data_IF_774863543407
#
_entry.id   IF_774863543407
#
_cell.length_a   1.000
_cell.length_b   1.000
_cell.length_c   1.000
_cell.angle_alpha   90.00
_cell.angle_beta   90.00
_cell.angle_gamma   90.00
#
_symmetry.space_group_name_H-M   'P 1'
#
loop_
_entity.id
_entity.type
_entity.pdbx_description
1 polymer ?
#
# COMPACT_ATOMS: atom_id res chain seq x y z
N UNK A 1 9.13 20.58 6.50
CA UNK A 1 10.31 21.03 5.24
C UNK A 1 9.12 20.79 3.73
N UNK A 2 10.06 21.06 2.37
CA UNK A 2 9.60 20.92 1.75
C UNK A 2 9.94 19.66 0.58
N UNK A 3 9.86 19.17 -0.60
CA UNK A 3 10.53 17.73 -1.16
C UNK A 3 9.96 17.57 -2.59
N UNK A 4 11.14 17.91 -3.35
CA UNK A 4 10.40 17.31 -5.16
C UNK A 4 10.89 16.23 -5.50
N UNK A 5 9.89 15.04 -5.80
CA UNK A 5 9.99 13.59 -5.79
C UNK A 5 10.27 13.73 -7.50
N UNK A 6 11.23 13.27 -7.67
CA UNK A 6 11.62 12.84 -9.24
C UNK A 6 11.48 11.56 -9.43
N UNK A 7 10.72 11.35 -10.78
CA UNK A 7 10.25 9.82 -11.03
C UNK A 7 10.64 9.47 -12.81
N UNK A 8 11.41 9.27 -12.93
CA UNK A 8 11.95 8.90 -14.49
C UNK A 8 11.67 7.65 -15.06
N UNK A 9 10.52 7.66 -15.91
CA UNK A 9 10.52 5.78 -16.42
C UNK A 9 10.72 6.01 -17.55
N UNK A 10 11.47 5.38 -18.28
CA UNK A 10 12.06 4.85 -19.64
C UNK A 10 11.51 3.48 -20.07
N UNK A 11 11.18 3.27 -21.01
CA UNK A 11 10.80 1.52 -21.23
C UNK A 11 11.53 1.28 -22.90
N UNK A 12 12.29 0.44 -22.69
CA UNK A 12 12.64 0.25 -23.67
C UNK A 12 12.00 -0.62 -25.03
N UNK A 13 11.76 -0.73 -26.18
CA UNK A 13 11.04 -1.96 -26.98
C UNK A 13 10.02 -1.95 -26.91
N UNK A 14 8.95 -1.68 -26.16
CA UNK A 14 7.88 -2.15 -25.83
C UNK A 14 6.71 -3.22 -26.74
N UNK A 15 6.35 -4.05 -26.26
CA UNK A 15 5.23 -4.69 -27.63
C UNK A 15 3.73 -3.87 -27.22
N UNK A 16 3.64 -3.45 -28.64
CA UNK A 16 2.31 -3.09 -28.99
C UNK A 16 1.96 -1.32 -28.08
N UNK A 17 1.18 -1.16 -27.79
CA UNK A 17 0.28 -0.12 -27.10
C UNK A 17 0.69 -0.10 -25.24
N UNK A 18 1.36 0.89 -25.09
CA UNK A 18 2.01 1.00 -23.79
C UNK A 18 1.07 1.86 -22.98
N UNK A 19 0.98 1.60 -21.47
CA UNK A 19 0.26 2.39 -20.56
C UNK A 19 1.25 2.16 -19.25
N UNK A 20 1.64 3.37 -18.68
CA UNK A 20 2.05 3.29 -17.04
C UNK A 20 1.41 4.02 -16.33
N UNK A 21 1.14 3.08 -14.98
CA UNK A 21 0.06 3.76 -13.62
C UNK A 21 1.83 4.12 -12.83
N UNK A 22 1.50 5.14 -12.08
CA UNK A 22 2.43 5.81 -11.39
C UNK A 22 1.34 5.69 -10.02
N UNK A 23 1.58 5.60 -8.88
CA UNK A 23 0.95 5.99 -7.80
C UNK A 23 1.71 7.50 -7.33
N UNK A 24 0.82 8.54 -6.90
CA UNK A 24 1.04 9.83 -6.32
C UNK A 24 1.00 9.81 -5.18
N UNK A 25 1.33 11.16 -4.52
CA UNK A 25 1.44 11.39 -3.09
C UNK A 25 0.06 12.02 -2.97
N UNK A 26 -0.63 11.15 -1.36
CA UNK A 26 -1.81 11.47 -1.08
C UNK A 26 -2.75 13.15 -1.48
N UNK A 27 -3.43 13.08 -2.08
CA UNK A 27 -3.71 14.34 -2.76
C UNK A 27 -5.18 14.84 -1.28
N UNK A 28 -5.15 14.78 -0.78
CA UNK A 28 -5.75 15.28 0.33
C UNK A 28 -4.71 15.81 1.98
N UNK A 29 -4.90 16.99 2.12
CA UNK A 29 -4.14 17.72 3.16
C UNK A 29 -4.84 17.18 4.12
N UNK A 30 -3.43 16.56 4.83
CA UNK A 30 -3.47 16.07 6.09
C UNK A 30 -2.78 17.48 7.00
N UNK A 31 -2.74 17.20 8.29
CA UNK A 31 -2.44 18.31 9.19
C UNK A 31 -0.14 17.77 9.15
N UNK A 32 -0.42 17.19 8.42
CA UNK A 32 1.45 16.20 8.29
C UNK A 32 2.31 16.40 7.13
N UNK A 33 1.25 16.42 6.14
CA UNK A 33 1.25 16.21 4.39
C UNK A 33 0.80 17.19 3.81
N UNK A 34 1.24 18.11 2.53
CA UNK A 34 0.05 18.61 1.84
C UNK A 34 0.92 18.22 0.13
N UNK A 35 0.17 18.11 -0.79
CA UNK A 35 0.64 17.75 -1.46
C UNK A 35 0.37 19.18 -2.29
N UNK A 36 1.62 19.66 -3.24
CA UNK A 36 1.51 20.84 -3.82
C UNK A 36 1.75 21.26 -5.29
N UNK A 37 1.09 19.77 -5.79
CA UNK A 37 1.10 20.01 -7.37
C UNK A 37 1.97 18.63 -7.81
N UNK A 38 1.92 18.16 -9.13
CA UNK A 38 2.72 17.59 -10.02
C UNK A 38 3.06 18.51 -11.46
N UNK A 39 3.80 18.25 -11.76
CA UNK A 39 4.51 18.77 -13.10
C UNK A 39 5.16 17.43 -14.08
N UNK A 40 4.51 17.30 -15.04
CA UNK A 40 5.24 16.14 -16.23
C UNK A 40 5.82 16.42 -17.46
N UNK A 41 6.43 15.66 -18.08
CA UNK A 41 6.52 15.96 -19.69
C UNK A 41 7.15 14.35 -19.54
N UNK A 42 7.58 14.22 -21.39
CA UNK A 42 7.61 12.65 -21.87
C UNK A 42 7.25 13.10 -23.30
N UNK A 43 7.27 11.95 -23.89
CA UNK A 43 6.89 11.42 -25.57
C UNK A 43 5.41 10.62 -25.47
N UNK A 44 4.43 10.90 -24.60
CA UNK A 44 3.23 10.27 -24.66
C UNK A 44 2.30 10.83 -25.48
N UNK A 45 1.45 10.16 -25.69
CA UNK A 45 0.76 10.29 -26.66
C UNK A 45 -0.86 11.31 -25.60
N UNK A 46 -0.89 10.66 -24.84
CA UNK A 46 -1.75 10.87 -23.49
C UNK A 46 -1.25 10.79 -22.48
N UNK A 47 -1.48 11.46 -21.06
CA UNK A 47 -1.30 11.70 -19.81
C UNK A 47 -2.41 12.25 -18.98
N UNK A 48 -2.55 12.04 -17.79
CA UNK A 48 -3.15 12.87 -16.57
C UNK A 48 -3.27 11.96 -15.47
N UNK A 49 -4.01 12.89 -14.30
CA UNK A 49 -4.38 12.31 -13.05
C UNK A 49 -5.72 11.42 -13.30
N UNK A 50 -5.71 10.06 -12.39
CA UNK A 50 -6.86 9.67 -12.21
C UNK A 50 -6.68 9.78 -10.53
N UNK A 51 -8.39 9.96 -10.24
CA UNK A 51 -8.33 10.27 -9.23
C UNK A 51 -9.71 8.76 -8.41
N UNK A 52 -9.27 7.96 -8.16
CA UNK A 52 -10.16 6.47 -7.38
C UNK A 52 -10.28 7.29 -5.96
N UNK A 53 -12.10 7.02 -5.87
CA UNK A 53 -12.55 7.66 -4.83
C UNK A 53 -12.73 6.71 -3.90
N UNK A 54 -12.79 5.37 -4.30
CA UNK A 54 -12.63 4.22 -3.14
C UNK A 54 -11.60 3.91 -2.39
N UNK A 55 -10.85 3.80 -3.56
CA UNK A 55 -9.38 3.71 -3.02
C UNK A 55 -8.73 4.87 -2.08
N UNK A 56 -9.24 5.90 -2.26
CA UNK A 56 -8.90 7.13 -2.11
C UNK A 56 -7.11 7.84 -2.20
N UNK A 57 -7.19 7.63 -3.68
CA UNK A 57 -5.83 7.58 -3.98
C UNK A 57 -5.90 8.48 -5.88
N UNK A 58 -5.02 9.24 -5.44
CA UNK A 58 -4.61 9.57 -7.29
C UNK A 58 -3.43 9.03 -7.88
N UNK A 59 -3.72 8.38 -8.88
CA UNK A 59 -3.00 7.70 -10.05
C UNK A 59 -2.60 8.50 -11.44
N UNK A 60 -1.17 9.03 -11.30
CA UNK A 60 -0.96 9.33 -12.87
C UNK A 60 -0.85 8.16 -14.01
N UNK A 61 -1.26 8.46 -15.37
CA UNK A 61 -1.20 7.83 -16.35
C UNK A 61 -0.67 8.60 -17.61
N UNK A 62 -0.10 7.50 -18.03
CA UNK A 62 0.64 7.93 -19.20
C UNK A 62 0.65 7.07 -20.17
N UNK A 63 0.29 7.18 -21.77
CA UNK A 63 -0.43 6.26 -22.60
C UNK A 63 0.75 6.47 -23.65
N UNK A 64 1.29 5.50 -25.05
CA UNK A 64 2.29 5.31 -25.91
C UNK A 64 1.48 4.62 -26.95
N UNK A 65 1.42 5.33 -28.10
CA UNK A 65 1.20 4.64 -29.19
C UNK A 65 1.84 3.52 -29.34
N UNK A 66 1.64 2.24 -30.31
CA UNK A 66 2.03 1.21 -30.81
C UNK A 66 3.73 1.71 -31.39
N UNK A 67 4.76 1.16 -31.37
CA UNK A 67 5.49 1.24 -32.60
C UNK A 67 6.59 2.21 -31.42
N UNK A 68 6.14 3.22 -30.57
CA UNK A 68 7.24 3.94 -30.05
C UNK A 68 8.26 3.20 -29.50
N UNK A 69 9.42 3.37 -29.68
CA UNK A 69 10.56 2.19 -29.38
C UNK A 69 11.18 2.30 -27.38
N UNK A 70 11.17 3.87 -27.64
CA UNK A 70 11.51 4.51 -26.25
C UNK A 70 10.32 5.54 -25.29
N UNK A 71 9.67 4.85 -25.38
CA UNK A 71 8.78 5.56 -24.16
C UNK A 71 9.73 6.37 -23.08
N UNK A 72 9.46 7.54 -22.81
CA UNK A 72 9.82 8.22 -21.80
C UNK A 72 8.99 9.60 -21.34
N UNK A 73 9.12 9.14 -19.31
CA UNK A 73 8.67 10.00 -18.90
C UNK A 73 8.91 10.25 -17.77
N UNK A 74 8.65 11.75 -17.02
CA UNK A 74 9.53 12.87 -16.31
C UNK A 74 8.82 13.07 -15.77
N UNK A 75 7.87 12.83 -14.20
CA UNK A 75 7.45 13.55 -13.41
C UNK A 75 7.83 14.34 -12.24
N UNK A 76 7.35 15.19 -12.09
CA UNK A 76 8.16 15.90 -10.49
C UNK A 76 6.52 16.25 -9.04
N UNK A 77 6.63 15.58 -8.61
CA UNK A 77 5.89 15.95 -7.40
C UNK A 77 6.55 17.08 -6.20
N UNK A 78 5.63 18.08 -6.25
CA UNK A 78 6.03 18.65 -4.92
C UNK A 78 5.10 18.31 -3.80
N UNK A 79 5.31 18.57 -2.35
CA UNK A 79 5.42 18.01 -1.31
C UNK A 79 5.64 18.66 -0.34
N UNK A 80 4.75 19.02 0.82
CA UNK A 80 5.50 19.92 2.11
C UNK A 80 4.73 18.42 3.17
N UNK A 81 5.84 18.44 3.94
CA UNK A 81 5.94 17.74 5.28
C UNK A 81 5.74 18.32 7.08
N UNK A 82 5.43 17.76 7.67
CA UNK A 82 6.26 18.22 8.93
C UNK A 82 6.16 17.17 9.90
N UNK A 83 6.97 17.05 10.90
CA UNK A 83 6.84 15.85 11.80
C UNK A 83 5.74 15.40 12.51
N UNK A 84 5.91 14.38 12.50
CA UNK A 84 4.57 13.60 13.16
C UNK A 84 4.70 12.84 14.30
N UNK A 85 4.52 13.22 15.04
CA UNK A 85 4.46 12.62 17.50
C UNK A 85 3.34 12.24 17.55
N UNK A 86 3.09 11.22 17.80
CA UNK A 86 2.21 10.47 18.45
C UNK A 86 2.28 9.85 19.68
N UNK A 87 1.88 10.17 20.79
CA UNK A 87 1.72 9.59 22.19
C UNK A 87 0.50 8.34 21.85
N UNK A 88 1.29 6.88 21.83
CA UNK A 88 0.35 6.15 21.09
C UNK A 88 -0.51 5.82 22.48
N UNK A 89 0.30 6.07 23.63
CA UNK A 89 -0.60 5.77 25.32
C UNK A 89 -1.54 6.46 25.31
N UNK A 90 -2.00 7.39 24.92
CA UNK A 90 -2.88 8.43 25.06
C UNK A 90 -4.08 7.84 23.89
N UNK A 91 -5.17 7.59 24.33
CA UNK A 91 -6.36 7.25 23.65
C UNK A 91 -7.30 8.65 23.15
N UNK A 92 -7.10 8.10 22.06
CA UNK A 92 -8.19 9.49 21.66
C UNK A 92 -9.69 9.03 21.47
N UNK A 93 -10.59 10.22 22.77
CA UNK A 93 -11.96 10.18 22.78
C UNK A 93 -12.84 9.35 21.54
N UNK A 94 -12.53 9.66 20.93
CA UNK A 94 -13.03 9.74 19.34
C UNK A 94 -13.15 8.63 18.47
N UNK A 95 -13.87 7.51 18.55
CA UNK A 95 -14.32 6.63 18.05
C UNK A 95 -13.84 6.59 16.24
N UNK A 96 -13.51 6.45 15.79
CA UNK A 96 -13.58 6.10 13.83
C UNK A 96 -15.25 5.74 13.19
N UNK A 97 -15.10 6.62 12.15
CA UNK A 97 -16.56 6.57 11.49
C UNK A 97 -16.95 5.03 11.20
N UNK A 98 -17.94 4.53 11.24
CA UNK A 98 -18.93 3.10 11.06
C UNK A 98 -18.15 2.79 9.50
N UNK A 99 -18.25 3.72 8.62
CA UNK A 99 -18.13 3.40 7.24
C UNK A 99 -16.75 3.09 7.01
N UNK A 100 -15.66 4.24 7.68
CA UNK A 100 -14.42 4.18 7.20
C UNK A 100 -13.99 2.90 7.83
N UNK A 101 -13.84 2.48 9.45
CA UNK A 101 -14.11 0.96 9.82
C UNK A 101 -14.20 0.08 8.81
N UNK A 102 -15.47 -0.58 8.21
CA UNK A 102 -15.94 -1.52 7.44
C UNK A 102 -15.50 -1.44 6.24
N UNK A 103 -15.27 -0.12 5.78
CA UNK A 103 -13.95 0.22 4.74
C UNK A 103 -12.56 -0.42 4.98
N UNK A 104 -12.08 -0.41 5.76
CA UNK A 104 -10.78 -0.44 6.29
C UNK A 104 -10.50 -1.71 6.50
N UNK A 105 -11.37 -2.48 6.93
CA UNK A 105 -12.14 -3.85 7.46
C UNK A 105 -12.15 -5.02 6.60
N UNK A 106 -12.79 -4.70 5.50
CA UNK A 106 -12.91 -5.25 4.15
C UNK A 106 -11.54 -6.19 3.64
N UNK A 107 -12.04 -7.53 3.50
CA UNK A 107 -11.23 -8.23 2.42
C UNK A 107 -11.16 -7.57 1.50
N UNK A 108 -9.90 -8.35 0.77
CA UNK A 108 -9.25 -8.10 -0.94
C UNK A 108 -9.33 -9.55 -1.33
N UNK A 109 -9.23 -9.59 -2.70
CA UNK A 109 -9.18 -10.65 -3.66
C UNK A 109 -7.60 -11.47 -2.96
N UNK A 110 -6.77 -10.51 -2.78
CA UNK A 110 -5.53 -10.84 -2.59
C UNK A 110 -5.36 -10.92 -0.92
N UNK A 111 -5.82 -10.43 -0.34
CA UNK A 111 -5.39 -10.19 1.38
C UNK A 111 -6.96 -10.59 1.89
N UNK A 112 -7.61 -11.73 2.07
CA UNK A 112 -8.86 -12.25 2.26
C UNK A 112 -8.84 -12.12 4.08
N UNK A 113 -9.70 -12.57 5.13
CA UNK A 113 -9.87 -12.01 6.76
C UNK A 113 -10.35 -13.36 6.85
N UNK A 114 -10.67 -14.32 7.05
CA UNK A 114 -11.17 -15.05 7.12
C UNK A 114 -10.32 -16.19 7.22
N UNK A 115 -11.21 -18.05 7.56
CA UNK A 115 -10.15 -18.57 7.32
C UNK A 115 -8.80 -18.99 7.77
N UNK A 116 -7.86 -19.19 7.14
CA UNK A 116 -6.61 -19.37 7.79
C UNK A 116 -5.97 -17.76 8.39
N UNK A 117 -6.16 -16.85 7.71
CA UNK A 117 -6.09 -15.48 8.49
C UNK A 117 -6.70 -15.69 9.66
N UNK A 118 -7.92 -15.17 9.70
CA UNK A 118 -8.91 -15.50 10.92
C UNK A 118 -8.08 -16.66 12.10
N UNK A 119 -8.18 -17.86 11.83
CA UNK A 119 -7.27 -19.01 12.80
C UNK A 119 -6.22 -18.18 13.09
N UNK A 120 -5.30 -17.74 12.15
CA UNK A 120 -3.65 -17.17 12.70
C UNK A 120 -3.75 -16.24 13.65
N UNK A 121 -4.63 -14.94 13.73
CA UNK A 121 -4.97 -13.67 14.39
C UNK A 121 -5.51 -13.72 15.39
N UNK A 122 -6.43 -15.05 15.60
CA UNK A 122 -7.15 -15.22 16.67
C UNK A 122 -5.84 -15.92 17.30
N UNK A 123 -5.28 -16.92 17.28
CA UNK A 123 -3.75 -17.33 18.25
C UNK A 123 -2.67 -16.48 18.63
N UNK A 124 -2.48 -15.61 17.67
CA UNK A 124 -1.69 -14.38 17.72
C UNK A 124 -2.32 -13.65 18.68
N UNK A 125 -3.68 -13.11 18.78
CA UNK A 125 -4.28 -12.22 19.81
C UNK A 125 -4.04 -13.08 21.24
N UNK A 126 -4.58 -14.50 20.97
CA UNK A 126 -5.29 -15.03 22.53
C UNK A 126 -6.02 -14.84 23.48
N UNK A 127 -6.07 -13.93 24.49
CA UNK A 127 -6.88 -13.36 25.22
C UNK A 127 -7.43 -12.04 24.87
N UNK A 128 -6.42 -11.20 24.29
CA UNK A 128 -5.96 -9.71 24.30
C UNK A 128 -7.50 -9.27 23.70
N UNK A 129 -8.11 -8.40 24.32
CA UNK A 129 -9.53 -7.80 23.93
C UNK A 129 -9.02 -6.32 23.46
N UNK A 130 -7.89 -5.34 23.69
CA UNK A 130 -7.81 -4.24 23.41
C UNK A 130 -7.24 -4.03 21.74
N UNK A 131 -7.86 -3.18 21.05
CA UNK A 131 -7.20 -2.96 19.99
C UNK A 131 -6.02 -3.07 19.51
N UNK A 132 -5.16 -1.87 20.31
CA UNK A 132 -4.01 -1.86 20.10
C UNK A 132 -3.39 -2.52 20.88
N UNK A 133 -3.51 -3.39 21.91
CA UNK A 133 -2.50 -4.81 22.07
C UNK A 133 -3.07 -5.81 21.20
N UNK A 134 -4.38 -5.88 20.41
CA UNK A 134 -4.33 -6.78 19.68
C UNK A 134 -3.39 -6.79 18.27
N UNK A 135 -3.09 -5.54 18.20
CA UNK A 135 -1.97 -5.23 16.86
C UNK A 135 -0.89 -5.20 17.08
N UNK A 136 -0.40 -4.74 18.66
CA UNK A 136 0.57 -5.23 18.75
C UNK A 136 1.31 -6.83 19.17
N UNK A 137 0.34 -7.33 19.20
CA UNK A 137 0.46 -8.88 19.69
C UNK A 137 0.73 -9.41 17.85
N UNK A 138 -0.06 -9.20 17.35
CA UNK A 138 -0.39 -9.73 16.04
C UNK A 138 0.99 -9.01 15.13
N UNK A 139 1.83 -8.01 15.36
CA UNK A 139 2.72 -7.38 14.95
C UNK A 139 3.92 -8.27 15.74
N UNK A 140 3.84 -8.68 16.49
CA UNK A 140 5.03 -9.61 17.49
C UNK A 140 4.92 -10.48 16.42
N UNK A 141 3.78 -11.59 16.55
CA UNK A 141 3.84 -12.78 15.80
C UNK A 141 4.34 -12.86 14.70
N UNK A 142 3.86 -11.76 13.51
CA UNK A 142 4.36 -11.04 12.13
C UNK A 142 6.02 -11.49 12.71
N UNK A 143 6.81 -10.77 12.94
CA UNK A 143 8.37 -10.46 13.46
C UNK A 143 8.65 -11.68 13.70
N UNK A 144 8.39 -12.14 14.67
CA UNK A 144 8.60 -13.92 15.07
C UNK A 144 8.71 -14.85 14.02
N UNK A 145 7.09 -14.89 13.10
CA UNK A 145 7.43 -15.90 12.38
C UNK A 145 7.46 -15.48 10.69
N UNK A 146 8.12 -14.47 10.02
CA UNK A 146 8.37 -14.15 9.12
C UNK A 146 10.11 -13.92 8.89
N UNK A 147 10.16 -14.47 7.94
CA UNK A 147 11.71 -13.88 6.97
C UNK A 147 11.75 -12.90 5.82
N UNK A 148 12.36 -11.77 6.15
CA UNK A 148 12.73 -10.68 5.48
C UNK A 148 13.67 -11.61 3.82
N UNK A 149 13.06 -11.22 3.08
CA UNK A 149 14.11 -11.61 1.35
C UNK A 149 14.33 -10.72 0.65
N UNK A 150 14.83 -9.87 0.78
CA UNK A 150 15.12 -8.95 -0.83
C UNK A 150 15.58 -9.49 -2.50
N UNK A 151 15.82 -10.63 -2.25
CA UNK A 151 16.30 -11.72 -3.08
C UNK A 151 15.16 -11.96 -4.10
N UNK A 152 13.94 -12.43 -3.13
CA UNK A 152 12.68 -13.10 -3.29
C UNK A 152 12.42 -12.71 -4.32
N UNK A 153 11.83 -12.97 -5.46
CA UNK A 153 11.11 -12.71 -7.04
C UNK A 153 9.73 -12.87 -6.33
N UNK A 154 9.16 -11.37 -5.89
CA UNK A 154 8.00 -11.11 -5.82
C UNK A 154 7.00 -11.79 -7.33
N UNK A 155 5.98 -12.65 -6.25
CA UNK A 155 5.03 -13.89 -7.48
C UNK A 155 3.72 -12.70 -7.54
N UNK A 156 3.75 -11.31 -7.93
CA UNK A 156 3.57 -10.21 -8.77
C UNK A 156 1.45 -10.16 -8.41
N UNK A 157 0.96 -11.28 -7.62
CA UNK A 157 -0.44 -11.34 -7.16
C UNK A 157 -0.14 -12.23 -5.94
N UNK A 158 0.52 -12.04 -5.02
CA UNK A 158 1.11 -12.82 -3.76
C UNK A 158 -0.42 -12.74 -2.93
N UNK A 159 -1.68 -13.90 -3.16
CA UNK A 159 -2.46 -14.13 -2.36
C UNK A 159 -1.82 -14.53 -0.98
N UNK A 160 -2.33 -13.59 0.32
CA UNK A 160 -1.70 -13.74 1.40
C UNK A 160 -2.20 -14.98 2.25
N UNK A 161 -3.39 -15.90 2.02
CA UNK A 161 -3.68 -16.68 2.24
C UNK A 161 -3.08 -17.90 1.99
N UNK A 162 -2.48 -18.05 0.80
CA UNK A 162 -1.28 -18.68 0.24
C UNK A 162 -0.26 -19.20 0.99
N UNK A 163 0.65 -17.91 1.04
CA UNK A 163 1.48 -17.62 2.38
C UNK A 163 1.37 -18.56 3.50
N UNK A 164 0.31 -17.84 4.45
CA UNK A 164 0.07 -18.62 5.51
C UNK A 164 -0.18 -20.71 5.17
N UNK A 165 -0.63 -20.82 4.40
CA UNK A 165 -1.15 -22.12 3.85
C UNK A 165 0.20 -22.90 3.62
N UNK A 166 0.92 -21.97 2.73
CA UNK A 166 2.60 -22.95 2.52
C UNK A 166 3.25 -23.21 3.83
N UNK A 167 3.12 -22.62 5.01
CA UNK A 167 3.70 -22.44 5.89
C UNK A 167 5.35 -21.50 6.10
N UNK A 168 5.47 -21.44 4.65
CA UNK A 168 6.98 -20.42 4.43
C UNK A 168 6.48 -19.48 4.41
N UNK A 169 7.14 -18.44 5.36
CA UNK A 169 6.77 -17.03 5.63
C UNK A 169 7.82 -16.31 5.25
N UNK A 170 8.56 -16.58 4.03
CA UNK A 170 10.02 -16.04 3.54
C UNK A 170 9.06 -15.13 2.79
N UNK A 171 9.32 -13.46 2.49
CA UNK A 171 8.43 -12.43 1.40
C UNK A 171 9.55 -11.44 1.87
N UNK A 172 8.66 -10.48 0.63
CA UNK A 172 9.78 -9.11 0.60
C UNK A 172 8.68 -8.14 1.30
N UNK A 173 9.09 -7.13 1.64
CA UNK A 173 8.02 -6.18 2.40
C UNK A 173 6.86 -5.98 2.13
N UNK A 174 6.52 -6.16 1.36
CA UNK A 174 4.91 -6.06 0.17
C UNK A 174 3.84 -7.11 0.90
N UNK A 175 4.42 -8.54 0.98
CA UNK A 175 4.04 -9.80 1.78
C UNK A 175 3.94 -9.78 2.62
N UNK A 176 4.73 -8.99 3.51
CA UNK A 176 5.15 -9.00 5.18
C UNK A 176 4.31 -7.67 5.98
N UNK A 177 3.87 -7.00 4.87
CA UNK A 177 2.87 -6.04 5.24
C UNK A 177 1.23 -6.48 5.55
N UNK A 178 1.28 -7.07 3.93
CA UNK A 178 -0.26 -7.59 3.68
C UNK A 178 -0.85 -8.46 4.53
N UNK A 179 0.60 -9.07 5.06
CA UNK A 179 0.14 -10.66 6.04
C UNK A 179 -0.56 -9.89 7.59
N UNK A 180 0.58 -8.80 7.60
CA UNK A 180 -0.06 -7.93 9.04
C UNK A 180 -1.24 -7.17 8.94
N UNK A 181 -1.71 -6.58 7.94
CA UNK A 181 -3.00 -6.04 7.82
C UNK A 181 -4.17 -7.08 7.24
N UNK A 182 -3.47 -7.93 7.09
CA UNK A 182 -4.96 -8.84 6.94
C UNK A 182 -4.98 -9.61 7.80
N UNK A 183 -4.13 -10.04 8.95
CA UNK A 183 -3.96 -10.28 10.26
C UNK A 183 -4.87 -9.81 11.34
N UNK A 184 -4.54 -8.05 11.03
CA UNK A 184 -5.31 -7.44 11.86
C UNK A 184 -6.74 -7.22 11.33
N UNK A 185 -7.22 -7.15 9.99
CA UNK A 185 -8.39 -7.29 9.47
C UNK A 185 -9.43 -8.30 9.97
N UNK A 186 -8.56 -9.38 9.81
CA UNK A 186 -9.67 -10.93 10.42
C UNK A 186 -10.21 -10.81 11.86
N UNK A 187 -9.25 -9.56 12.79
CA UNK A 187 -10.18 -9.47 14.34
C UNK A 187 -11.23 -8.29 14.16
N UNK A 188 -10.58 -7.29 13.99
CA UNK A 188 -12.01 -6.32 13.45
C UNK A 188 -10.52 -4.88 14.32
#
# INVERSE_FOLDING_TARGET
RRYDIHSTISLNNPQGKTRVWLPLVQYRDTPWERSLGHHWQGNFATAGIYRDPVADMEVFYADWAEGVAEPKLEIVSHIATQDRHFDITRRGAIAERTEILRRSLQATELVPNDGIMRRTAERAIGRVKDPLAQGKAIYDWVVDNTVYDPGMKSVGHAHIGRLLESGNLIGRSTEISLLFVGLCRAVG
#
